data_IF_392122467397
#
_entry.id   IF_392122467397
#
_cell.length_a   1.000
_cell.length_b   1.000
_cell.length_c   1.000
_cell.angle_alpha   90.00
_cell.angle_beta   90.00
_cell.angle_gamma   90.00
#
_symmetry.space_group_name_H-M   'P 1'
#
loop_
_entity.id
_entity.type
_entity.pdbx_description
1 polymer ?
#
# COMPACT_ATOMS: atom_id res chain seq x y z
N UNK A 1 11.24 -19.08 11.13
CA UNK A 1 12.46 -17.79 11.72
C UNK A 1 12.79 -17.41 10.54
N UNK A 2 13.60 -16.29 11.23
CA UNK A 2 13.37 -14.72 10.39
C UNK A 2 14.60 -14.72 9.05
N UNK A 3 14.10 -14.49 7.40
CA UNK A 3 15.33 -14.18 7.00
C UNK A 3 16.54 -14.03 7.15
N UNK A 4 17.34 -14.59 6.68
CA UNK A 4 19.13 -14.64 7.06
C UNK A 4 19.73 -14.17 5.86
N UNK A 5 19.31 -14.45 4.96
CA UNK A 5 19.77 -13.35 3.77
C UNK A 5 19.48 -12.26 2.82
N UNK A 6 20.23 -11.45 2.62
CA UNK A 6 19.56 -10.27 1.59
C UNK A 6 19.12 -11.00 0.59
N UNK A 7 18.09 -10.27 0.11
CA UNK A 7 17.55 -10.83 -1.48
C UNK A 7 17.07 -9.50 -2.06
N UNK A 8 17.22 -9.76 -3.72
CA UNK A 8 17.21 -8.57 -4.26
C UNK A 8 15.66 -8.69 -5.60
N UNK A 9 15.07 -7.78 -5.83
CA UNK A 9 13.82 -7.93 -6.31
C UNK A 9 14.15 -6.83 -7.48
N UNK A 10 14.32 -7.68 -8.89
CA UNK A 10 13.76 -7.29 -9.79
C UNK A 10 12.34 -7.68 -10.61
N UNK A 11 11.14 -6.54 -10.55
CA UNK A 11 9.77 -7.59 -10.64
C UNK A 11 9.71 -6.55 -12.03
N UNK A 12 9.30 -7.15 -13.12
CA UNK A 12 8.99 -6.33 -14.90
C UNK A 12 7.92 -7.06 -14.77
N UNK A 13 7.02 -6.02 -15.16
CA UNK A 13 5.47 -6.34 -15.50
C UNK A 13 4.87 -5.02 -16.43
N UNK A 14 4.19 -5.63 -17.56
CA UNK A 14 3.53 -4.81 -18.71
C UNK A 14 2.67 -3.86 -17.85
N UNK A 15 1.80 -2.50 -18.91
CA UNK A 15 0.37 -2.08 -18.27
C UNK A 15 0.17 -1.67 -20.08
N UNK A 16 -0.72 -2.06 -20.19
CA UNK A 16 -1.78 -1.73 -21.97
C UNK A 16 -3.06 -1.01 -21.76
N UNK A 17 -3.17 -0.09 -22.23
CA UNK A 17 -4.66 0.38 -22.45
C UNK A 17 -5.13 0.74 -21.01
N UNK A 18 -4.48 1.20 -19.99
CA UNK A 18 -4.52 1.11 -18.76
C UNK A 18 -3.97 2.48 -17.61
N UNK A 19 -4.54 3.15 -16.90
CA UNK A 19 -3.20 3.80 -15.89
C UNK A 19 -2.51 3.63 -14.56
N UNK A 20 -1.58 2.99 -14.46
CA UNK A 20 -0.98 2.19 -13.72
C UNK A 20 -0.80 2.70 -12.74
N UNK A 21 -0.49 3.93 -12.31
CA UNK A 21 -0.64 4.76 -11.42
C UNK A 21 -0.96 6.15 -11.32
N UNK A 22 -1.93 6.70 -10.92
CA UNK A 22 -2.86 8.22 -11.12
C UNK A 22 -2.18 8.99 -10.19
N UNK A 23 -2.15 10.23 -10.81
CA UNK A 23 -2.15 11.65 -9.59
C UNK A 23 -2.84 12.29 -9.57
N UNK A 24 -3.55 12.10 -7.59
CA UNK A 24 -3.94 12.96 -7.25
C UNK A 24 -4.29 14.13 -7.43
N UNK A 25 -3.10 14.52 -7.87
CA UNK A 25 -3.07 16.01 -7.81
C UNK A 25 -2.54 16.59 -8.91
N UNK A 26 -2.63 16.10 -10.13
CA UNK A 26 -2.94 16.20 -11.43
C UNK A 26 -4.41 15.57 -12.05
N UNK A 27 -5.61 15.42 -11.73
CA UNK A 27 -7.06 14.87 -12.36
C UNK A 27 -6.61 13.30 -12.50
N UNK A 28 -5.75 12.85 -11.56
CA UNK A 28 -5.55 11.68 -11.71
C UNK A 28 -5.04 10.75 -12.92
N UNK A 29 -4.26 11.95 -13.78
CA UNK A 29 -3.62 11.45 -15.11
C UNK A 29 -2.47 10.05 -14.67
N UNK A 30 -1.64 9.12 -15.13
CA UNK A 30 -0.74 8.61 -15.45
C UNK A 30 0.11 9.11 -14.82
N UNK A 31 1.35 8.97 -13.95
CA UNK A 31 2.41 9.73 -13.27
C UNK A 31 3.47 9.79 -14.38
N UNK A 32 4.24 10.60 -14.87
CA UNK A 32 5.22 10.94 -16.07
C UNK A 32 6.17 11.77 -15.51
N UNK A 33 7.55 11.52 -16.11
CA UNK A 33 8.64 12.23 -15.64
C UNK A 33 8.43 13.22 -16.92
N UNK A 34 8.20 14.44 -16.61
CA UNK A 34 7.90 15.36 -17.48
C UNK A 34 8.87 15.95 -18.63
N UNK A 35 10.96 15.15 -17.97
CA UNK A 35 11.40 15.97 -18.63
C UNK A 35 12.16 14.03 -19.65
N UNK A 36 11.97 13.33 -19.03
CA UNK A 36 12.50 11.55 -19.72
C UNK A 36 11.27 11.08 -20.78
N UNK A 37 9.71 11.76 -20.17
CA UNK A 37 8.94 10.73 -20.78
C UNK A 37 8.02 9.54 -20.02
N UNK A 38 9.10 8.98 -18.97
CA UNK A 38 9.00 7.52 -18.71
C UNK A 38 7.54 7.61 -17.77
N UNK A 39 7.33 6.48 -17.82
CA UNK A 39 5.71 6.57 -16.72
C UNK A 39 6.54 6.44 -15.41
N UNK A 40 6.04 6.69 -14.20
CA UNK A 40 6.48 6.29 -12.64
C UNK A 40 5.74 5.56 -11.84
N UNK A 41 6.20 4.96 -11.57
CA UNK A 41 4.61 4.10 -10.09
C UNK A 41 5.43 3.70 -8.83
N UNK A 42 5.04 4.27 -8.04
CA UNK A 42 4.78 4.60 -6.89
C UNK A 42 5.27 3.27 -6.12
N UNK A 43 6.05 3.42 -5.15
CA UNK A 43 6.18 2.05 -3.99
C UNK A 43 5.02 1.49 -3.41
N UNK A 44 4.02 2.82 -2.78
CA UNK A 44 3.04 2.35 -2.57
C UNK A 44 2.07 1.72 -3.18
N UNK A 45 1.97 1.99 -4.31
CA UNK A 45 0.92 1.42 -5.74
C UNK A 45 1.28 0.18 -5.10
N UNK A 46 2.63 -0.31 -5.55
CA UNK A 46 3.09 -1.85 -5.79
C UNK A 46 2.87 -2.95 -4.45
N UNK A 47 3.01 -1.96 -3.22
CA UNK A 47 2.45 -2.20 -1.93
C UNK A 47 1.39 -2.81 -1.66
N UNK A 48 0.52 -1.78 -2.24
CA UNK A 48 -1.38 -1.54 -2.39
C UNK A 48 -1.22 -2.75 -3.06
N UNK A 49 -1.19 -3.51 -3.97
CA UNK A 49 -1.75 -4.51 -4.89
C UNK A 49 -1.06 -5.97 -3.86
N UNK A 50 -0.21 -5.73 -3.41
CA UNK A 50 0.67 -7.27 -2.45
C UNK A 50 -0.63 -6.92 -1.73
N UNK A 51 -0.80 -5.71 -0.76
CA UNK A 51 -1.72 -6.14 0.14
C UNK A 51 -2.77 -6.35 -0.31
N UNK A 52 -3.84 -5.80 -1.38
CA UNK A 52 -4.92 -6.68 -1.77
C UNK A 52 -5.08 -7.78 -2.12
N UNK A 53 -3.99 -8.31 -2.34
CA UNK A 53 -3.56 -9.94 -3.23
C UNK A 53 -3.92 -10.52 -1.43
N UNK A 54 -2.68 -10.30 -0.76
CA UNK A 54 -2.72 -10.85 0.75
C UNK A 54 -4.11 -10.70 1.29
N UNK A 55 -4.76 -9.87 1.41
CA UNK A 55 -6.14 -9.71 2.04
C UNK A 55 -7.06 -10.36 1.34
N UNK A 56 -7.40 -10.08 0.58
CA UNK A 56 -8.72 -10.22 -0.31
C UNK A 56 -8.38 -11.85 -1.56
N UNK A 57 -7.12 -12.26 -1.35
CA UNK A 57 -6.85 -13.71 -1.97
C UNK A 57 -6.56 -14.72 -1.15
N UNK A 58 -5.35 -14.27 -0.23
CA UNK A 58 -5.30 -15.30 0.90
C UNK A 58 -5.93 -15.35 2.03
N UNK A 59 -6.89 -14.23 1.95
CA UNK A 59 -7.66 -14.24 3.60
C UNK A 59 -6.03 -13.92 4.86
N UNK A 60 -5.04 -13.25 4.65
CA UNK A 60 -4.31 -13.03 6.01
C UNK A 60 -4.44 -11.59 6.24
N UNK A 61 -4.64 -11.01 7.55
CA UNK A 61 -5.06 -9.80 7.54
C UNK A 61 -3.59 -9.07 7.67
N UNK A 62 -4.25 -7.43 6.97
CA UNK A 62 -3.21 -6.92 7.08
C UNK A 62 -3.68 -5.19 8.21
N UNK A 63 -2.86 -4.34 8.11
CA UNK A 63 -2.71 -3.43 8.82
C UNK A 63 -3.45 -2.48 8.47
N UNK A 64 -3.17 -2.03 7.04
CA UNK A 64 -3.75 -0.86 6.34
C UNK A 64 -4.64 -1.24 5.11
N UNK A 65 -6.11 -1.28 5.82
CA UNK A 65 -7.75 -1.50 5.37
C UNK A 65 -8.11 -0.62 6.09
N UNK A 66 -9.62 -0.16 5.03
CA UNK A 66 -10.65 0.14 5.96
C UNK A 66 -11.12 -0.41 6.82
N UNK A 67 -11.06 0.02 7.62
CA UNK A 67 -11.73 -0.60 9.73
C UNK A 67 -12.94 0.40 9.67
N UNK A 68 -14.16 -0.15 10.10
CA UNK A 68 -15.11 0.66 10.84
C UNK A 68 -15.90 0.34 12.07
N UNK A 69 -16.22 1.11 12.72
CA UNK A 69 -16.99 1.53 13.67
C UNK A 69 -18.15 0.96 14.00
N UNK A 70 -18.55 0.74 15.55
CA UNK A 70 -20.28 -0.09 15.24
C UNK A 70 -21.34 0.67 14.38
N UNK A 71 -20.85 2.31 14.59
CA UNK A 71 -21.72 2.83 13.62
C UNK A 71 -21.45 3.20 12.30
N UNK A 72 -20.90 2.39 11.43
CA UNK A 72 -20.16 2.32 10.36
C UNK A 72 -19.58 3.31 9.62
N UNK A 73 -18.83 4.32 10.30
CA UNK A 73 -17.78 5.44 10.18
C UNK A 73 -15.96 4.68 10.01
N UNK A 74 -16.04 5.38 9.01
CA UNK A 74 -14.68 4.95 8.72
C UNK A 74 -13.15 4.97 9.96
N UNK A 75 -12.66 4.14 10.72
CA UNK A 75 -11.72 4.53 11.80
C UNK A 75 -10.53 4.91 11.52
N UNK A 76 -9.87 5.92 11.94
CA UNK A 76 -9.29 6.83 11.82
C UNK A 76 -7.28 5.56 12.59
N UNK A 77 -6.42 5.99 12.31
CA UNK A 77 -5.18 5.45 12.78
C UNK A 77 -5.22 5.04 14.45
N UNK A 78 -5.92 6.10 15.04
CA UNK A 78 -6.32 5.92 16.47
C UNK A 78 -7.35 4.49 17.05
N UNK A 79 -8.08 5.02 16.51
CA UNK A 79 -9.26 4.25 16.10
C UNK A 79 -8.79 2.35 15.71
N UNK A 80 -7.91 2.57 14.61
CA UNK A 80 -7.51 1.37 14.61
C UNK A 80 -6.23 0.63 15.69
N UNK A 81 -5.55 1.65 16.46
CA UNK A 81 -4.56 1.24 17.14
C UNK A 81 -5.51 0.84 18.64
N UNK A 82 -6.87 1.40 19.15
CA UNK A 82 -7.09 0.95 20.07
C UNK A 82 -7.91 -0.79 19.70
N UNK A 83 -8.27 -0.91 18.57
CA UNK A 83 -8.65 -2.49 18.24
C UNK A 83 -7.56 -3.36 18.70
N UNK A 84 -6.19 -3.04 18.42
CA UNK A 84 -5.27 -4.03 18.76
C UNK A 84 -5.07 -3.75 19.98
N UNK A 85 -4.68 -2.55 20.81
CA UNK A 85 -4.56 -2.47 22.29
C UNK A 85 -5.76 -3.42 23.26
N UNK A 86 -6.97 -3.33 22.83
CA UNK A 86 -7.81 -4.26 23.15
C UNK A 86 -7.32 -5.47 23.55
N UNK A 87 -7.46 -5.96 22.03
CA UNK A 87 -6.61 -7.32 21.56
C UNK A 87 -5.84 -8.01 22.22
N UNK A 88 -4.52 -7.09 22.19
CA UNK A 88 -3.50 -7.27 23.29
C UNK A 88 -3.60 -7.52 24.92
N UNK A 89 -4.53 -7.09 25.33
CA UNK A 89 -4.43 -6.94 26.27
C UNK A 89 -3.76 -5.65 27.24
N UNK A 90 -3.75 -4.25 26.76
CA UNK A 90 -3.35 -3.53 27.13
C UNK A 90 -4.14 -2.43 28.21
N UNK A 91 -3.19 -2.86 29.58
CA UNK A 91 -4.12 -1.77 30.66
C UNK A 91 -4.12 -0.90 30.60
N UNK A 92 -4.81 0.41 31.28
CA UNK A 92 -4.81 1.75 31.32
C UNK A 92 -3.51 1.82 32.23
N UNK A 93 -3.34 1.33 33.41
CA UNK A 93 -1.66 1.34 34.12
C UNK A 93 -0.50 0.85 33.48
N UNK A 94 -0.45 0.10 32.70
CA UNK A 94 0.69 -0.04 31.59
C UNK A 94 1.58 1.62 31.22
N UNK A 95 2.55 1.27 31.34
CA UNK A 95 3.48 2.61 31.01
C UNK A 95 3.57 2.17 29.28
N UNK A 96 4.10 3.68 28.89
CA UNK A 96 4.08 3.56 27.28
C UNK A 96 4.63 2.47 26.99
N UNK A 97 5.83 2.30 27.00
CA UNK A 97 6.84 1.17 26.70
C UNK A 97 6.30 0.00 26.03
N UNK A 98 5.38 -0.61 27.67
CA UNK A 98 4.55 -1.92 27.69
C UNK A 98 3.61 -2.18 27.06
N UNK A 99 2.94 -0.76 26.78
CA UNK A 99 1.43 -0.71 25.72
C UNK A 99 2.52 -0.59 24.15
N UNK A 100 3.38 0.02 24.14
CA UNK A 100 3.82 -0.47 22.83
C UNK A 100 4.05 -1.37 21.97
N UNK A 101 5.14 -2.37 23.37
CA UNK A 101 5.41 -3.55 22.96
C UNK A 101 4.62 -4.13 22.26
N UNK A 102 3.35 -4.24 23.43
CA UNK A 102 2.40 -5.52 23.30
C UNK A 102 1.90 -5.19 21.97
N UNK A 103 1.19 -3.90 21.65
CA UNK A 103 0.68 -3.65 20.26
C UNK A 103 1.77 -3.69 19.34
N UNK A 104 2.81 -4.03 19.45
CA UNK A 104 3.85 -4.22 18.15
C UNK A 104 4.21 -5.54 17.75
N UNK A 105 3.83 -6.63 19.11
CA UNK A 105 4.24 -7.93 19.06
C UNK A 105 2.56 -8.57 18.39
N UNK A 106 1.77 -7.78 19.03
CA UNK A 106 0.13 -8.51 18.06
C UNK A 106 0.30 -7.68 16.65
N UNK A 107 0.27 -7.23 15.96
CA UNK A 107 0.92 -6.20 15.10
C UNK A 107 1.34 -7.01 14.25
N UNK A 108 3.03 -7.64 14.46
CA UNK A 108 3.69 -8.11 14.04
C UNK A 108 3.64 -9.80 13.53
N UNK A 109 2.32 -10.19 15.07
CA UNK A 109 2.20 -11.64 15.11
C UNK A 109 0.62 -11.85 13.75
N UNK A 110 0.32 -10.75 13.98
CA UNK A 110 -1.01 -11.36 13.21
C UNK A 110 -1.03 -10.33 11.50
N UNK A 111 -0.56 -8.69 11.03
CA UNK A 111 -0.28 -8.89 9.96
C UNK A 111 0.77 -8.64 9.31
N UNK A 112 0.51 -9.33 8.38
CA UNK A 112 1.53 -9.97 7.20
C UNK A 112 2.22 -8.40 6.56
N UNK A 113 1.61 -7.44 5.99
CA UNK A 113 1.93 -6.24 5.37
C UNK A 113 2.81 -5.39 6.42
N UNK A 114 2.59 -5.31 7.70
CA UNK A 114 3.28 -4.68 8.88
C UNK A 114 4.70 -5.25 8.81
N UNK A 115 4.55 -6.97 8.89
CA UNK A 115 5.98 -7.73 8.69
C UNK A 115 6.91 -7.54 7.37
N UNK A 116 6.34 -6.83 6.56
CA UNK A 116 6.85 -7.11 5.02
C UNK A 116 6.90 -5.44 5.07
N UNK A 117 6.30 -4.80 5.43
CA UNK A 117 6.79 -3.26 4.73
C UNK A 117 6.82 -2.47 5.95
N UNK A 118 6.17 -2.78 7.71
CA UNK A 118 6.45 -2.07 8.15
C UNK A 118 5.24 -1.09 8.12
N UNK A 119 5.50 -0.30 9.85
CA UNK A 119 4.36 0.38 9.93
C UNK A 119 4.56 2.28 11.10
N UNK A 120 3.85 2.91 10.89
CA UNK A 120 3.91 3.61 12.18
C UNK A 120 2.35 3.52 12.68
N UNK A 121 2.15 3.57 13.90
CA UNK A 121 0.93 3.32 14.38
C UNK A 121 0.58 4.19 15.50
N UNK A 122 -0.39 5.35 15.75
CA UNK A 122 -0.15 6.15 16.59
C UNK A 122 -0.77 5.88 18.20
N UNK A 123 0.18 5.64 19.51
CA UNK A 123 -0.03 5.04 20.64
C UNK A 123 -0.41 6.46 21.59
N UNK A 124 -1.75 6.54 22.14
CA UNK A 124 -1.29 7.27 23.63
C UNK A 124 0.06 7.49 24.21
N UNK A 125 0.11 9.18 24.05
CA UNK A 125 1.54 9.71 24.32
C UNK A 125 2.87 8.62 23.45
N UNK A 126 2.52 7.59 22.64
CA UNK A 126 4.22 7.19 21.89
C UNK A 126 3.64 6.59 20.40
N UNK A 127 4.16 5.75 20.24
CA UNK A 127 3.90 5.29 18.30
C UNK A 127 4.64 3.86 18.32
N UNK A 128 3.87 2.88 17.90
CA UNK A 128 4.69 2.03 17.05
C UNK A 128 5.62 2.59 15.48
N UNK A 129 6.85 1.87 15.79
CA UNK A 129 7.59 2.25 14.55
C UNK A 129 8.50 0.91 14.12
N UNK A 130 7.63 0.37 13.01
CA UNK A 130 8.43 -0.82 12.77
C UNK A 130 9.04 -0.53 11.24
N UNK A 131 10.14 -0.53 10.64
CA UNK A 131 11.10 -0.62 9.50
C UNK A 131 10.79 -2.03 9.21
N UNK A 132 9.83 -1.89 7.78
CA UNK A 132 9.68 -2.77 6.82
C UNK A 132 11.11 -3.48 6.01
N UNK A 133 11.64 -4.93 6.11
CA UNK A 133 12.48 -5.30 5.31
C UNK A 133 12.26 -5.54 4.22
N UNK A 134 11.23 -4.81 3.73
CA UNK A 134 10.76 -5.10 2.12
C UNK A 134 10.75 -4.15 1.39
N UNK A 135 11.43 -3.61 0.82
CA UNK A 135 11.36 -2.02 0.18
C UNK A 135 11.73 -1.86 -0.98
N UNK A 136 10.76 -1.54 -1.82
CA UNK A 136 10.88 -0.77 -3.15
C UNK A 136 11.58 0.47 -3.47
N UNK A 137 12.04 0.57 -4.62
CA UNK A 137 12.14 2.30 -5.22
C UNK A 137 10.64 2.89 -5.28
N UNK A 138 11.36 4.25 -4.21
CA UNK A 138 9.74 5.27 -4.19
C UNK A 138 9.57 5.72 -5.81
N UNK A 139 10.15 5.78 -6.88
CA UNK A 139 9.41 5.23 -7.89
C UNK A 139 10.48 4.36 -8.87
N UNK A 140 9.27 3.75 -9.69
CA UNK A 140 9.97 2.28 -10.51
C UNK A 140 8.82 2.90 -11.50
N UNK A 141 10.10 2.91 -12.92
CA UNK A 141 10.13 3.05 -14.22
C UNK A 141 9.82 2.86 -15.34
N UNK A 142 8.70 3.18 -16.24
CA UNK A 142 9.09 2.10 -17.43
C UNK A 142 10.71 2.25 -18.02
N UNK A 143 10.49 1.06 -18.87
CA UNK A 143 12.03 0.83 -19.58
C UNK A 143 12.56 1.57 -20.87
N UNK A 144 11.33 2.35 -21.39
CA UNK A 144 10.48 3.20 -22.51
C UNK A 144 9.90 4.29 -22.39
N UNK A 145 10.48 5.72 -23.10
CA UNK A 145 9.28 6.98 -22.89
C UNK A 145 7.56 6.54 -23.36
N UNK A 146 6.72 6.96 -23.28
CA UNK A 146 5.23 6.26 -23.59
C UNK A 146 4.83 7.75 -23.32
N UNK A 147 3.91 7.96 -23.93
CA UNK A 147 2.71 8.92 -23.88
C UNK A 147 1.68 9.24 -23.61
N UNK A 148 1.00 9.64 -22.03
CA UNK A 148 -0.49 9.29 -22.15
C UNK A 148 -1.22 9.78 -23.21
N UNK A 149 -2.34 8.78 -23.26
CA UNK A 149 -3.07 9.42 -24.57
C UNK A 149 -4.89 10.09 -23.20
N UNK A 150 -5.02 10.78 -23.98
CA UNK A 150 -6.81 11.35 -23.44
C UNK A 150 -7.52 10.30 -24.15
N UNK A 151 -8.73 10.04 -23.19
CA UNK A 151 -9.94 9.32 -23.66
C UNK A 151 -10.77 9.68 -23.36
N UNK A 152 -12.03 9.99 -24.12
CA UNK A 152 -13.44 10.99 -23.74
C UNK A 152 -13.66 9.28 -23.99
N UNK A 153 -14.90 8.84 -22.68
CA UNK A 153 -16.20 8.24 -22.44
C UNK A 153 -17.48 9.26 -22.17
N UNK A 154 -18.87 8.44 -22.84
CA UNK A 154 -20.19 8.79 -22.08
C UNK A 154 -20.40 8.09 -20.62
N UNK A 155 -20.74 8.77 -19.83
CA UNK A 155 -20.82 8.27 -18.51
C UNK A 155 -22.66 8.21 -18.96
N UNK A 156 -23.52 6.98 -18.26
CA UNK A 156 -24.72 6.82 -18.68
C UNK A 156 -25.56 7.16 -17.61
N UNK A 157 -24.96 8.53 -17.06
CA UNK A 157 -25.53 9.12 -15.81
C UNK A 157 -26.13 10.91 -16.27
N UNK A 158 -27.03 11.05 -15.75
CA UNK A 158 -26.91 12.81 -16.13
C UNK A 158 -26.63 13.73 -14.84
N UNK A 159 -25.57 14.13 -15.14
CA UNK A 159 -25.19 15.62 -14.64
C UNK A 159 -26.08 15.90 -13.14
N UNK A 160 -27.13 15.61 -13.22
CA UNK A 160 -28.67 16.55 -12.28
C UNK A 160 -29.17 16.21 -12.14
N UNK A 161 -30.72 16.03 -11.09
CA UNK A 161 -31.93 15.55 -11.61
C UNK A 161 -32.35 16.22 -12.66
N UNK A 162 -32.27 16.59 -13.51
CA UNK A 162 -32.84 17.40 -14.23
C UNK A 162 -32.47 17.96 -15.89
N UNK A 163 -30.99 17.07 -15.89
CA UNK A 163 -30.01 16.86 -16.81
C UNK A 163 -30.69 16.13 -18.00
N UNK A 164 -30.74 16.42 -19.37
CA UNK A 164 -31.15 16.24 -20.64
C UNK A 164 -30.18 15.34 -21.04
N UNK A 165 -28.66 15.60 -20.83
CA UNK A 165 -27.75 15.11 -21.59
C UNK A 165 -26.46 14.30 -20.58
N UNK A 166 -26.25 13.21 -21.09
CA UNK A 166 -25.33 12.29 -20.35
C UNK A 166 -24.12 12.88 -19.83
N UNK A 167 -23.36 12.75 -18.89
CA UNK A 167 -22.11 13.06 -18.43
C UNK A 167 -21.01 12.64 -19.60
N UNK A 168 -19.86 13.00 -19.27
CA UNK A 168 -19.00 12.63 -19.58
C UNK A 168 -17.98 12.05 -18.83
N UNK A 169 -17.14 11.35 -19.15
CA UNK A 169 -15.93 10.85 -18.69
C UNK A 169 -14.38 10.89 -19.51
N UNK A 170 -13.84 11.05 -18.66
CA UNK A 170 -12.14 11.36 -19.58
C UNK A 170 -11.51 11.05 -18.32
N UNK A 171 -10.39 10.14 -18.72
CA UNK A 171 -9.42 9.36 -18.66
C UNK A 171 -8.25 9.62 -19.72
N UNK A 172 -6.76 9.25 -18.89
CA UNK A 172 -5.98 9.27 -19.34
C UNK A 172 -5.47 7.93 -19.49
N UNK A 173 -5.03 7.29 -20.43
CA UNK A 173 -4.70 6.28 -20.25
C UNK A 173 -2.92 5.96 -21.06
N UNK A 174 -2.39 4.81 -20.31
CA UNK A 174 -1.09 4.00 -21.20
C UNK A 174 -1.39 3.32 -21.82
N UNK A 175 -1.06 3.43 -23.45
CA UNK A 175 -1.51 2.38 -24.70
C UNK A 175 -0.33 1.41 -24.23
N UNK A 176 0.96 1.46 -23.79
CA UNK A 176 1.75 0.63 -23.15
C UNK A 176 2.75 0.80 -22.50
N UNK A 177 3.23 0.15 -21.48
CA UNK A 177 4.72 0.44 -20.66
C UNK A 177 5.26 -0.61 -20.44
N UNK A 178 6.86 -0.89 -20.40
CA UNK A 178 7.14 -2.27 -19.93
C UNK A 178 7.67 -1.59 -18.36
N UNK A 179 7.44 -1.96 -17.09
CA UNK A 179 7.80 -1.31 -16.11
C UNK A 179 9.07 -2.14 -15.18
N UNK A 180 9.85 -1.80 -14.54
CA UNK A 180 10.80 -2.36 -14.00
C UNK A 180 10.50 -1.93 -12.46
N UNK A 181 10.20 -2.50 -11.27
CA UNK A 181 10.08 -2.13 -10.39
C UNK A 181 11.17 -3.30 -9.75
N UNK A 182 12.22 -2.08 -8.59
CA UNK A 182 13.30 -2.86 -8.32
C UNK A 182 12.87 -2.76 -6.39
N UNK A 183 13.66 -3.49 -5.55
CA UNK A 183 13.28 -3.92 -4.27
C UNK A 183 14.28 -4.68 -3.69
N UNK A 184 14.27 -4.84 -2.65
CA UNK A 184 15.11 -5.61 -1.74
C UNK A 184 14.67 -5.68 -0.48
N UNK A 185 15.02 -7.33 -0.01
CA UNK A 185 14.36 -7.76 1.39
C UNK A 185 16.09 -7.81 2.54
N UNK A 186 15.69 -6.83 3.25
CA UNK A 186 16.65 -6.88 4.11
C UNK A 186 16.64 -7.67 5.10
N UNK A 187 17.94 -8.67 5.46
CA UNK A 187 18.13 -9.43 6.41
C UNK A 187 17.93 -9.43 8.00
N UNK A 188 18.47 -7.87 8.08
CA UNK A 188 19.10 -7.46 9.34
C UNK A 188 17.51 -6.48 10.49
N UNK A 189 16.65 -5.76 9.34
CA UNK A 189 15.24 -5.37 9.36
C UNK A 189 14.25 -6.54 9.91
N UNK A 190 14.59 -7.87 8.89
CA UNK A 190 13.82 -8.97 9.54
C UNK A 190 13.80 -9.58 10.62
N UNK A 191 15.11 -9.16 11.34
CA UNK A 191 15.09 -9.67 12.92
C UNK A 191 14.24 -8.87 13.64
N UNK A 192 14.08 -7.73 13.62
CA UNK A 192 12.77 -7.06 14.11
C UNK A 192 11.42 -7.14 14.02
N UNK A 193 11.45 -7.32 12.52
CA UNK A 193 9.98 -7.71 11.75
C UNK A 193 9.19 -9.34 12.37
N UNK A 194 10.41 -9.92 12.53
CA UNK A 194 10.30 -11.32 12.65
C UNK A 194 9.81 -12.16 11.01
N UNK A 195 9.93 -11.45 9.92
CA UNK A 195 10.09 -11.42 8.84
C UNK A 195 10.51 -12.72 8.11
N UNK A 196 9.69 -13.57 7.87
CA UNK A 196 9.85 -15.49 7.86
C UNK A 196 10.01 -15.22 6.26
N UNK A 197 10.94 -16.64 5.62
CA UNK A 197 10.74 -16.82 4.57
C UNK A 197 9.73 -17.42 4.01
N UNK A 198 8.97 -18.25 4.57
CA UNK A 198 7.23 -18.21 4.18
C UNK A 198 6.42 -16.63 4.24
N UNK A 199 6.68 -15.58 4.28
CA UNK A 199 6.44 -14.59 4.32
C UNK A 199 6.59 -14.41 3.08
N UNK A 200 7.96 -14.17 2.68
CA UNK A 200 8.68 -13.97 1.98
C UNK A 200 8.02 -14.26 0.52
N UNK A 201 7.94 -15.71 0.54
CA UNK A 201 7.22 -17.19 -0.74
C UNK A 201 5.98 -16.45 -1.37
N UNK A 202 5.24 -15.11 -0.43
CA UNK A 202 3.94 -14.76 -0.99
C UNK A 202 3.71 -13.49 -1.92
N UNK A 203 5.46 -12.64 -2.12
CA UNK A 203 5.82 -11.84 -2.41
C UNK A 203 5.67 -12.27 -3.99
#
# INVERSE_FOLDING_TARGET
>A
MAVTKRQEILFIYETKDCNPNGDPLDENKPRTDPETGVVTVTDVRIKRTIRDYLYGTKGLEILVRDTFDAKGYLKDGKGRCEDFAEEAGVDKKDNIPTKVDKIQKLILGKCIDARLFGCTLPVDKGSVKVTGPVQFNGFNRSLHRVAPIFVQGTAGFASGKEATQKSFREDYIIPYACIAAYGIVNEIAARSTQLSDTDVSLL
#
